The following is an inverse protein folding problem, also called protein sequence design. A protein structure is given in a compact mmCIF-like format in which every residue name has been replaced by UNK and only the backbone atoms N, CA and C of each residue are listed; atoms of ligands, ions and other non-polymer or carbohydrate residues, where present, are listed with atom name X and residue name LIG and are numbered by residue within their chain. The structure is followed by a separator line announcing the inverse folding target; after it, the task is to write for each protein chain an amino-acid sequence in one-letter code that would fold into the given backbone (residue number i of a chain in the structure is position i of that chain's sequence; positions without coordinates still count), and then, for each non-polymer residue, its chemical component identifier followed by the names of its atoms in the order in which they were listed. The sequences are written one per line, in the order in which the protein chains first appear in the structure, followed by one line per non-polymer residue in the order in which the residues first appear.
data_IF_684213026666
#
_entry.id   IF_684213026666
#
_cell.length_a   1.000
_cell.length_b   1.000
_cell.length_c   1.000
_cell.angle_alpha   90.00
_cell.angle_beta   90.00
_cell.angle_gamma   90.00
#
_symmetry.space_group_name_H-M   'P 1'
#
loop_
_entity.id
_entity.type
_entity.pdbx_description
1 polymer ?
#
# COMPACT_ATOMS: atom_id res chain seq x y z
N UNK A 1 -12.97 -57.70 -15.14
CA UNK A 1 -11.79 -57.47 -14.01
C UNK A 1 -11.54 -56.16 -14.68
N UNK A 2 -11.78 -55.12 -13.94
CA UNK A 2 -10.98 -53.33 -14.17
C UNK A 2 -9.66 -53.30 -13.39
N UNK A 3 -8.32 -53.35 -14.15
CA UNK A 3 -6.96 -53.12 -13.72
C UNK A 3 -7.48 -52.09 -13.26
N UNK A 4 -6.93 -51.91 -12.07
CA UNK A 4 -6.65 -50.53 -11.05
C UNK A 4 -5.58 -49.66 -11.99
N UNK A 5 -5.87 -48.78 -12.15
CA UNK A 5 -5.08 -47.39 -12.83
C UNK A 5 -3.78 -46.80 -11.69
N UNK A 6 -2.64 -47.28 -11.61
CA UNK A 6 -2.02 -46.94 -10.45
C UNK A 6 -1.85 -45.08 -10.47
N UNK A 7 -2.30 -44.68 -9.47
CA UNK A 7 -1.78 -43.34 -9.52
C UNK A 7 -0.13 -43.07 -9.42
N UNK A 8 0.42 -42.39 -10.42
CA UNK A 8 1.74 -41.97 -10.66
C UNK A 8 1.74 -40.70 -9.59
N UNK A 9 3.19 -40.64 -9.15
CA UNK A 9 3.66 -39.32 -8.32
C UNK A 9 3.87 -38.44 -9.53
N UNK A 10 3.64 -37.58 -9.11
CA UNK A 10 4.11 -36.04 -9.31
C UNK A 10 5.21 -35.60 -9.46
N UNK A 11 6.30 -36.21 -9.11
CA UNK A 11 7.79 -36.00 -9.58
C UNK A 11 7.96 -37.62 -10.65
N UNK A 12 7.33 -38.65 -11.18
CA UNK A 12 7.50 -38.73 -12.35
C UNK A 12 7.36 -38.38 -13.38
N UNK A 13 6.44 -37.16 -13.31
CA UNK A 13 5.54 -36.20 -14.75
C UNK A 13 6.99 -35.51 -14.60
N UNK A 14 7.65 -35.20 -14.39
CA UNK A 14 8.65 -33.57 -13.58
C UNK A 14 9.55 -34.45 -14.37
N UNK A 15 9.86 -35.60 -14.67
CA UNK A 15 10.94 -36.20 -15.16
C UNK A 15 10.94 -36.57 -16.77
N UNK A 16 9.57 -36.44 -17.33
CA UNK A 16 9.25 -36.50 -18.40
C UNK A 16 7.71 -35.48 -19.03
N UNK A 17 8.72 -34.06 -19.48
CA UNK A 17 7.71 -33.15 -19.49
C UNK A 17 6.74 -33.53 -21.03
N UNK A 18 7.07 -34.07 -21.79
CA UNK A 18 6.31 -34.78 -23.23
C UNK A 18 5.01 -35.28 -22.75
N UNK A 19 5.46 -36.72 -21.92
CA UNK A 19 4.71 -37.85 -20.98
C UNK A 19 3.40 -36.65 -20.30
N UNK A 20 4.19 -36.04 -19.08
CA UNK A 20 3.53 -34.59 -18.45
C UNK A 20 2.30 -34.41 -19.69
N UNK A 21 2.37 -33.46 -20.70
CA UNK A 21 1.45 -33.58 -21.29
C UNK A 21 0.48 -34.16 -22.13
N UNK A 22 0.94 -35.37 -22.28
CA UNK A 22 0.05 -36.05 -23.03
C UNK A 22 -0.75 -36.85 -22.17
N UNK A 23 -0.57 -37.08 -20.71
CA UNK A 23 -1.09 -37.61 -19.40
C UNK A 23 -2.12 -36.55 -18.93
N UNK A 24 -2.00 -34.88 -18.44
CA UNK A 24 -2.36 -33.92 -18.16
C UNK A 24 -3.49 -32.97 -19.08
N UNK A 25 -3.41 -33.46 -20.19
CA UNK A 25 -3.91 -32.09 -21.02
C UNK A 25 -4.34 -33.69 -22.12
N UNK A 26 -4.45 -35.04 -22.16
CA UNK A 26 -5.17 -35.68 -23.54
C UNK A 26 -4.02 -35.42 -24.70
N UNK A 27 -3.12 -34.36 -25.07
CA UNK A 27 -2.56 -34.23 -26.14
C UNK A 27 -2.20 -35.65 -26.66
N UNK A 28 -1.93 -35.76 -27.55
CA UNK A 28 -1.02 -37.15 -28.69
C UNK A 28 0.46 -36.77 -28.96
N UNK A 29 1.35 -37.35 -29.20
CA UNK A 29 2.47 -36.87 -29.01
C UNK A 29 2.72 -36.88 -30.43
N UNK A 30 2.84 -35.28 -31.39
CA UNK A 30 3.47 -35.99 -32.57
C UNK A 30 4.08 -34.58 -33.00
N UNK A 31 3.84 -33.30 -31.75
CA UNK A 31 4.64 -31.89 -32.27
C UNK A 31 5.16 -31.85 -30.73
N UNK A 32 6.43 -31.28 -30.80
CA UNK A 32 6.96 -30.87 -29.51
C UNK A 32 6.69 -29.80 -29.43
N UNK A 33 6.75 -29.36 -28.01
CA UNK A 33 6.24 -28.07 -27.97
C UNK A 33 6.97 -26.33 -28.52
N UNK A 34 8.28 -26.75 -28.72
CA UNK A 34 8.97 -26.06 -29.91
C UNK A 34 8.32 -25.75 -31.33
N UNK A 35 8.06 -26.69 -31.58
CA UNK A 35 7.01 -27.29 -33.54
C UNK A 35 5.63 -26.27 -32.78
N UNK A 36 5.40 -26.40 -31.88
CA UNK A 36 3.45 -26.09 -31.48
C UNK A 36 3.69 -24.77 -31.70
N UNK A 37 4.58 -24.05 -30.84
CA UNK A 37 4.93 -22.18 -30.89
C UNK A 37 5.33 -22.07 -32.00
N UNK A 38 6.31 -22.66 -32.95
CA UNK A 38 7.09 -22.39 -33.95
C UNK A 38 6.01 -22.07 -35.37
N UNK A 39 4.44 -22.87 -35.18
CA UNK A 39 3.84 -23.50 -36.18
C UNK A 39 2.28 -22.64 -36.17
N UNK A 40 1.66 -23.38 -37.09
CA UNK A 40 0.31 -23.25 -37.61
C UNK A 40 -0.88 -23.11 -36.01
N UNK A 41 -0.03 -24.12 -34.87
CA UNK A 41 -1.08 -24.22 -33.65
C UNK A 41 -1.06 -22.63 -32.79
N UNK A 42 -0.16 -21.97 -32.92
CA UNK A 42 -0.34 -20.45 -32.17
C UNK A 42 -1.58 -19.96 -33.21
N UNK A 43 -1.73 -19.72 -34.26
CA UNK A 43 -2.52 -19.08 -35.40
C UNK A 43 -3.91 -19.98 -35.20
N UNK A 44 -4.07 -21.25 -35.16
CA UNK A 44 -5.31 -21.82 -34.23
C UNK A 44 -6.12 -21.25 -33.09
N UNK A 45 -5.07 -20.88 -31.86
CA UNK A 45 -5.28 -20.89 -30.88
C UNK A 45 -5.72 -19.23 -30.92
N UNK A 46 -5.00 -18.05 -31.32
CA UNK A 46 -5.60 -16.96 -31.76
C UNK A 46 -6.84 -17.31 -32.35
N UNK A 47 -7.40 -17.76 -33.80
CA UNK A 47 -8.54 -17.73 -34.46
C UNK A 47 -9.50 -18.71 -33.19
N UNK A 48 -9.83 -19.36 -32.38
CA UNK A 48 -10.41 -19.87 -31.91
C UNK A 48 -10.50 -19.40 -30.72
N UNK A 49 -9.48 -18.52 -29.78
CA UNK A 49 -10.03 -17.37 -28.75
C UNK A 49 -10.50 -16.14 -28.75
N UNK A 50 -10.33 -16.07 -29.93
CA UNK A 50 -11.26 -14.80 -30.50
C UNK A 50 -10.52 -13.79 -29.91
N UNK A 51 -10.52 -12.66 -30.60
CA UNK A 51 -9.72 -11.20 -30.30
C UNK A 51 -10.16 -10.57 -28.90
N UNK A 52 -10.54 -11.47 -28.12
CA UNK A 52 -11.17 -10.45 -26.84
C UNK A 52 -11.03 -11.42 -25.71
N UNK A 53 -9.33 -11.78 -25.07
CA UNK A 53 -8.85 -11.79 -24.02
C UNK A 53 -9.08 -10.86 -23.09
N UNK A 54 -10.28 -10.76 -21.76
CA UNK A 54 -10.54 -9.82 -21.27
C UNK A 54 -9.35 -9.60 -20.04
N UNK A 55 -8.51 -9.94 -20.23
CA UNK A 55 -7.04 -9.95 -19.10
C UNK A 55 -5.85 -9.19 -19.86
N UNK A 56 -6.13 -8.76 -21.16
CA UNK A 56 -4.70 -8.71 -21.85
C UNK A 56 -3.48 -7.32 -21.43
N UNK A 57 -4.54 -6.28 -20.65
CA UNK A 57 -4.28 -5.52 -20.12
C UNK A 57 -3.57 -5.45 -18.61
N UNK A 58 -3.65 -6.63 -17.85
CA UNK A 58 -3.32 -6.94 -16.12
C UNK A 58 -1.91 -8.38 -16.83
N UNK A 59 -1.28 -8.03 -17.92
CA UNK A 59 -0.40 -9.37 -18.29
C UNK A 59 0.86 -9.39 -17.90
N UNK A 60 1.45 -9.04 -17.44
CA UNK A 60 3.54 -8.41 -17.50
C UNK A 60 3.69 -8.63 -18.89
N UNK A 61 4.26 -7.25 -18.84
CA UNK A 61 4.73 -6.65 -20.40
C UNK A 61 5.79 -7.68 -21.03
N UNK A 62 6.04 -8.68 -21.68
CA UNK A 62 7.01 -9.55 -22.07
C UNK A 62 6.24 -11.04 -21.82
N UNK A 63 5.10 -11.06 -21.28
CA UNK A 63 4.59 -12.61 -21.32
C UNK A 63 3.01 -12.66 -22.34
N UNK A 64 3.51 -11.44 -23.10
CA UNK A 64 2.40 -11.38 -24.37
C UNK A 64 3.33 -11.74 -25.51
N UNK A 65 3.19 -12.90 -26.35
CA UNK A 65 3.99 -13.15 -27.72
C UNK A 65 3.61 -11.98 -28.30
N UNK A 66 4.58 -11.82 -29.18
CA UNK A 66 4.60 -10.43 -30.10
C UNK A 66 3.09 -10.69 -31.20
N UNK A 67 2.92 -11.69 -31.42
CA UNK A 67 1.63 -11.87 -32.45
C UNK A 67 0.24 -11.54 -32.04
N UNK A 68 0.00 -11.39 -30.54
CA UNK A 68 -1.11 -11.25 -29.76
C UNK A 68 -1.31 -9.12 -29.51
N UNK A 69 0.26 -8.57 -29.49
CA UNK A 69 0.32 -7.47 -29.55
C UNK A 69 0.22 -6.36 -31.45
N UNK A 70 -1.22 -6.92 -31.86
CA UNK A 70 -2.01 -6.52 -32.87
C UNK A 70 -2.36 -5.12 -32.26
N UNK A 71 -2.04 -4.00 -33.06
CA UNK A 71 -2.55 -2.74 -32.64
C UNK A 71 -4.37 -2.50 -33.42
N UNK A 72 -5.34 -2.93 -32.37
CA UNK A 72 -6.07 -1.78 -32.33
C UNK A 72 -5.69 -0.18 -31.08
N UNK A 73 -6.37 0.50 -31.90
CA UNK A 73 -6.56 2.00 -30.96
C UNK A 73 -7.16 1.36 -29.93
N UNK A 74 -6.79 1.43 -29.05
CA UNK A 74 -7.54 1.26 -27.45
C UNK A 74 -7.99 2.61 -27.33
N UNK A 75 -9.67 3.00 -27.17
CA UNK A 75 -9.99 3.75 -26.12
C UNK A 75 -9.23 4.04 -25.21
N UNK A 76 -8.01 4.83 -24.43
CA UNK A 76 -7.59 4.62 -23.33
C UNK A 76 -6.74 3.64 -23.37
N UNK A 77 -5.73 4.56 -23.91
CA UNK A 77 -3.89 4.08 -23.21
C UNK A 77 -3.76 4.38 -22.25
N UNK A 78 -3.36 3.48 -21.17
CA UNK A 78 -2.42 3.84 -20.22
C UNK A 78 -1.63 4.70 -20.50
N UNK A 79 -1.83 5.81 -20.02
CA UNK A 79 -0.98 7.75 -20.52
C UNK A 79 0.30 7.05 -20.09
N UNK A 80 1.46 6.74 -20.54
CA UNK A 80 3.06 6.87 -20.29
C UNK A 80 3.42 7.54 -19.20
N UNK A 81 3.71 6.83 -18.09
CA UNK A 81 3.52 7.42 -16.73
C UNK A 81 4.47 8.83 -17.00
N UNK A 82 3.48 9.55 -16.58
CA UNK A 82 3.63 11.46 -16.84
C UNK A 82 4.54 11.51 -15.66
N UNK A 83 5.78 11.79 -15.99
CA UNK A 83 6.92 12.25 -14.74
C UNK A 83 6.08 13.53 -14.29
N UNK A 84 6.17 13.31 -12.92
CA UNK A 84 5.39 13.76 -11.74
C UNK A 84 6.15 15.43 -11.64
N UNK A 85 5.73 16.40 -12.35
CA UNK A 85 6.23 17.95 -11.77
C UNK A 85 5.45 18.67 -10.65
N UNK A 86 6.37 18.42 -9.56
CA UNK A 86 5.57 18.74 -8.23
C UNK A 86 6.91 19.58 -7.63
N UNK A 87 6.75 20.97 -7.81
CA UNK A 87 8.01 20.91 -6.27
C UNK A 87 8.35 20.47 -5.37
N UNK A 88 9.35 20.34 -4.76
CA UNK A 88 10.09 19.13 -3.97
C UNK A 88 9.60 17.88 -4.02
N UNK A 89 8.81 17.57 -4.98
CA UNK A 89 8.79 16.13 -5.23
C UNK A 89 9.89 15.15 -6.37
N UNK A 90 10.13 14.10 -5.90
CA UNK A 90 11.00 13.29 -7.08
C UNK A 90 9.93 12.81 -8.57
N UNK A 91 10.86 13.39 -9.29
CA UNK A 91 9.70 13.39 -10.89
C UNK A 91 9.52 11.64 -10.85
N UNK A 92 10.63 10.54 -10.55
CA UNK A 92 10.45 8.68 -10.31
C UNK A 92 9.14 8.93 -9.73
N UNK A 93 8.45 9.35 -8.82
CA UNK A 93 7.15 9.12 -8.58
C UNK A 93 6.11 8.46 -9.38
N UNK A 94 5.13 7.47 -9.01
CA UNK A 94 4.72 6.81 -10.23
C UNK A 94 3.40 7.45 -9.63
N UNK A 95 2.43 8.16 -10.79
CA UNK A 95 1.01 8.93 -10.80
C UNK A 95 -0.19 7.59 -10.89
N UNK A 96 -0.35 7.70 -9.80
CA UNK A 96 -1.82 6.95 -9.74
C UNK A 96 -3.25 7.34 -10.03
N UNK A 97 -3.37 8.79 -10.08
CA UNK A 97 -4.37 9.99 -10.34
C UNK A 97 -3.56 11.10 -10.80
N UNK A 98 -4.34 12.12 -11.04
CA UNK A 98 -3.76 13.34 -11.31
C UNK A 98 -5.34 14.42 -10.81
N UNK A 99 -6.36 13.70 -10.31
CA UNK A 99 -7.62 14.86 -9.95
C UNK A 99 -8.28 13.77 -8.98
N UNK A 100 -7.98 13.82 -7.94
CA UNK A 100 -6.62 14.30 -6.91
C UNK A 100 -5.60 14.01 -7.59
N UNK A 101 -4.29 14.45 -7.23
CA UNK A 101 -3.09 14.21 -7.35
C UNK A 101 -2.63 13.23 -6.56
N UNK A 102 -2.51 12.24 -6.84
CA UNK A 102 -1.93 10.83 -6.24
C UNK A 102 -0.86 9.90 -6.75
N UNK A 103 0.28 9.90 -6.34
CA UNK A 103 1.45 9.22 -6.64
C UNK A 103 1.85 8.58 -5.77
N UNK A 104 2.66 7.24 -6.13
CA UNK A 104 3.34 5.99 -4.95
C UNK A 104 4.81 6.24 -5.49
N UNK A 105 5.41 5.55 -4.22
CA UNK A 105 6.43 5.92 -4.48
C UNK A 105 7.55 4.32 -5.20
N UNK A 106 8.34 3.81 -6.14
CA UNK A 106 8.75 3.16 -6.22
C UNK A 106 9.33 2.48 -5.05
N UNK A 107 9.51 0.98 -5.09
CA UNK A 107 10.16 0.52 -3.58
C UNK A 107 11.50 1.03 -3.25
N UNK A 108 12.31 1.10 -4.08
CA UNK A 108 13.96 1.47 -3.96
C UNK A 108 14.27 3.07 -4.02
N UNK A 109 13.24 3.79 -3.59
CA UNK A 109 13.07 5.14 -3.38
C UNK A 109 12.44 5.10 -1.86
N UNK A 110 11.98 4.27 -1.31
CA UNK A 110 11.57 3.97 0.12
C UNK A 110 12.89 4.45 1.18
N UNK A 111 13.88 4.81 0.43
CA UNK A 111 14.97 4.97 1.55
C UNK A 111 15.36 3.57 2.76
N UNK A 112 16.44 3.60 3.20
CA UNK A 112 16.74 2.97 4.15
C UNK A 112 16.04 2.97 5.62
N UNK A 113 16.77 4.38 6.26
CA UNK A 113 16.07 4.60 7.35
C UNK A 113 14.50 5.40 7.24
N UNK A 114 14.40 5.85 7.14
CA UNK A 114 13.25 6.86 6.54
C UNK A 114 12.72 7.07 4.96
N UNK A 115 11.60 7.09 4.68
CA UNK A 115 11.20 7.47 2.87
C UNK A 115 11.81 9.35 3.00
N UNK A 116 12.65 9.50 1.86
CA UNK A 116 12.91 10.89 1.88
C UNK A 116 12.06 11.41 1.41
N UNK A 117 12.06 13.21 1.94
CA UNK A 117 10.25 13.92 2.02
C UNK A 117 9.90 13.62 0.62
N UNK A 118 10.88 13.89 -0.19
CA UNK A 118 10.37 14.36 -1.90
C UNK A 118 10.39 12.90 -2.94
N UNK A 119 10.35 11.51 -1.99
CA UNK A 119 10.01 10.40 -2.40
C UNK A 119 9.01 10.02 -1.72
N UNK A 120 7.91 10.47 -0.81
CA UNK A 120 7.49 10.19 0.13
C UNK A 120 6.44 10.41 -0.46
N UNK A 121 4.68 9.13 -0.31
CA UNK A 121 4.42 9.01 -1.81
C UNK A 121 3.26 10.05 -0.98
N UNK A 122 2.15 10.61 -2.21
CA UNK A 122 1.26 11.91 -1.96
C UNK A 122 -0.18 10.89 -1.83
N UNK A 123 -1.07 10.88 -0.87
CA UNK A 123 -2.75 10.75 -1.08
C UNK A 123 -3.49 12.13 -0.90
N UNK A 124 -4.17 12.29 -1.75
CA UNK A 124 -4.88 13.54 -1.99
C UNK A 124 -6.98 12.61 -2.32
N UNK A 125 -7.76 13.50 -1.48
CA UNK A 125 -8.94 13.71 -1.51
C UNK A 125 -9.81 14.98 -2.30
N UNK A 126 -9.21 15.91 -1.84
CA UNK A 126 -9.34 17.30 -3.07
C UNK A 126 -8.02 17.39 -3.09
N UNK A 127 -7.95 18.65 -3.51
CA UNK A 127 -7.10 20.27 -3.92
C UNK A 127 -5.88 20.02 -3.02
N UNK A 128 -4.90 20.43 -3.08
CA UNK A 128 -3.71 20.90 -2.39
C UNK A 128 -3.99 22.36 -1.91
N UNK A 129 -3.69 22.49 -0.92
CA UNK A 129 -4.44 23.87 -0.51
C UNK A 129 -2.48 24.87 -0.58
N UNK A 130 -2.46 25.27 -0.86
CA UNK A 130 -1.00 26.68 -1.09
C UNK A 130 -0.40 26.58 0.82
N UNK A 131 0.68 26.94 1.01
CA UNK A 131 1.34 26.89 2.23
C UNK A 131 0.71 28.10 2.12
N UNK A 132 0.51 28.66 3.87
CA UNK A 132 0.11 29.83 4.90
C UNK A 132 1.80 30.63 4.43
N UNK A 133 1.88 31.66 3.98
CA UNK A 133 2.34 32.72 3.90
C UNK A 133 3.14 32.85 5.72
N UNK A 134 2.20 32.98 6.61
CA UNK A 134 2.78 33.15 8.38
C UNK A 134 2.28 31.54 8.78
N UNK A 135 2.92 30.12 8.56
CA UNK A 135 2.50 29.20 9.40
C UNK A 135 2.16 28.93 10.69
N UNK A 136 2.72 29.84 11.51
CA UNK A 136 2.66 30.02 12.89
C UNK A 136 1.07 30.27 13.25
N UNK A 137 0.67 31.34 12.43
CA UNK A 137 -0.50 32.18 12.42
C UNK A 137 -1.18 30.84 12.38
N UNK A 138 -1.63 29.94 11.79
CA UNK A 138 -3.00 29.04 11.70
C UNK A 138 -2.89 28.42 12.88
N UNK A 139 -4.38 28.29 13.39
CA UNK A 139 -5.07 27.89 13.74
C UNK A 139 -5.63 26.42 14.04
N UNK A 140 -5.86 25.74 15.24
CA UNK A 140 -6.40 24.27 15.41
C UNK A 140 -7.32 24.81 16.19
N UNK A 141 -8.65 24.50 15.53
CA UNK A 141 -9.88 24.77 16.78
C UNK A 141 -9.89 23.08 17.14
N UNK A 142 -10.61 23.11 17.85
CA UNK A 142 -10.84 21.97 19.25
C UNK A 142 -11.90 22.40 19.93
N UNK A 143 -13.02 21.75 19.53
CA UNK A 143 -14.69 21.85 20.18
C UNK A 143 -15.56 20.53 20.10
N UNK A 144 -16.74 20.53 20.19
CA UNK A 144 -17.64 19.57 20.88
C UNK A 144 -17.92 19.32 22.25
N UNK A 145 -16.93 18.26 22.53
CA UNK A 145 -17.23 17.44 24.08
C UNK A 145 -16.27 17.72 24.59
N UNK A 146 -15.91 18.96 24.83
CA UNK A 146 -14.73 19.46 25.81
C UNK A 146 -15.42 20.33 26.21
N UNK A 147 -14.79 20.70 27.95
CA UNK A 147 -14.81 21.56 28.97
C UNK A 147 -14.97 23.04 28.22
N UNK A 148 -13.39 22.97 27.83
CA UNK A 148 -13.17 24.07 27.16
C UNK A 148 -12.43 24.51 25.59
N UNK A 149 -13.62 24.78 24.70
CA UNK A 149 -13.54 24.78 23.11
C UNK A 149 -11.90 25.63 23.14
N UNK A 150 -10.63 25.51 22.31
CA UNK A 150 -9.01 25.60 22.11
C UNK A 150 -9.43 26.48 20.77
N UNK A 151 -8.69 27.25 20.33
CA UNK A 151 -8.31 28.09 19.16
C UNK A 151 -7.17 28.13 19.29
N UNK A 152 -5.91 27.25 18.50
CA UNK A 152 -4.49 27.55 18.97
C UNK A 152 -4.04 27.47 17.97
N UNK A 153 -3.01 29.21 17.36
CA UNK A 153 -1.84 29.02 16.86
C UNK A 153 -0.84 28.15 16.64
N UNK A 154 -0.28 27.56 15.52
CA UNK A 154 0.41 26.76 16.00
C UNK A 154 2.00 26.94 16.35
N UNK A 155 2.53 28.13 16.82
CA UNK A 155 3.24 29.06 16.96
C UNK A 155 2.95 28.83 18.89
N UNK A 156 1.71 28.89 19.48
CA UNK A 156 1.32 28.48 20.56
C UNK A 156 1.37 26.89 21.01
N UNK A 157 0.81 26.10 19.82
CA UNK A 157 1.33 24.10 20.12
C UNK A 157 2.98 24.14 20.35
N UNK A 158 3.74 24.48 19.11
CA UNK A 158 5.04 24.54 19.56
C UNK A 158 5.71 25.13 21.17
N UNK A 159 5.51 25.98 21.30
CA UNK A 159 5.63 26.56 22.65
C UNK A 159 4.69 26.17 24.14
N UNK A 160 3.91 25.86 24.07
CA UNK A 160 2.74 25.46 25.45
C UNK A 160 3.13 23.88 25.54
N UNK A 161 3.31 23.04 24.25
CA UNK A 161 3.07 21.51 24.90
C UNK A 161 4.45 20.69 24.01
N UNK A 162 4.93 19.52 25.39
CA UNK A 162 6.12 19.20 25.13
C UNK A 162 6.55 18.40 24.02
N UNK A 163 7.32 18.76 22.93
CA UNK A 163 7.81 18.75 21.69
C UNK A 163 7.97 17.17 21.63
N UNK A 164 7.86 16.52 20.58
CA UNK A 164 7.88 15.20 20.22
C UNK A 164 8.71 14.64 19.23
N UNK A 165 9.54 13.79 19.16
CA UNK A 165 10.30 13.53 17.38
C UNK A 165 9.52 11.76 17.54
N UNK A 166 8.83 10.94 16.58
CA UNK A 166 8.74 10.05 16.54
C UNK A 166 9.23 9.35 14.95
N UNK A 167 9.33 7.89 14.76
CA UNK A 167 10.07 7.69 13.43
C UNK A 167 8.34 6.70 13.45
N UNK A 168 7.42 6.76 12.39
CA UNK A 168 6.53 6.12 11.97
C UNK A 168 5.89 5.75 10.74
N UNK A 169 5.49 4.60 10.40
CA UNK A 169 4.86 4.73 8.91
C UNK A 169 3.53 4.97 8.60
N UNK A 170 3.31 5.83 7.73
CA UNK A 170 2.10 5.73 7.25
C UNK A 170 1.42 5.10 5.82
N UNK A 171 0.58 4.91 5.93
CA UNK A 171 0.11 3.40 4.86
C UNK A 171 -1.35 3.66 4.03
N UNK A 172 -1.29 4.38 3.39
CA UNK A 172 -2.54 3.88 2.49
C UNK A 172 -3.94 3.19 2.54
N UNK A 173 -4.94 3.12 3.07
CA UNK A 173 -6.03 1.61 3.03
C UNK A 173 -5.76 0.90 2.03
N UNK A 174 -5.42 1.67 0.69
CA UNK A 174 -5.90 1.20 -0.87
C UNK A 174 -4.45 0.68 -1.14
N UNK A 175 -3.63 1.05 -0.51
CA UNK A 175 -2.32 0.17 -0.48
C UNK A 175 -2.05 -1.43 -0.70
N UNK A 176 -1.70 -1.90 -2.26
CA UNK A 176 -1.86 -3.02 -2.49
C UNK A 176 -3.72 -3.08 -3.74
N UNK A 177 -4.19 -2.50 -3.65
CA UNK A 177 -5.60 -2.93 -4.60
C UNK A 177 -4.81 -2.97 -6.03
N UNK A 178 -4.19 -2.93 -6.34
CA UNK A 178 -4.07 -3.67 -7.74
C UNK A 178 -3.80 -5.10 -7.90
N UNK A 179 -3.53 -5.69 -7.09
CA UNK A 179 -3.59 -7.21 -6.86
C UNK A 179 -4.87 -7.53 -6.66
N UNK A 180 -5.61 -7.18 -6.18
CA UNK A 180 -7.31 -7.62 -5.88
C UNK A 180 -7.36 -8.09 -7.45
N UNK A 181 -8.49 -9.49 -7.58
CA UNK A 181 -9.15 -9.80 -8.69
C UNK A 181 -10.34 -10.49 -8.63
N UNK A 182 -11.59 -10.21 -9.31
CA UNK A 182 -11.39 -8.95 -9.92
C UNK A 182 -11.17 -7.42 -9.51
N UNK A 183 -10.71 -6.31 -10.59
CA UNK A 183 -10.26 -5.15 -9.87
C UNK A 183 -11.11 -4.20 -9.04
N UNK A 184 -10.84 -3.88 -7.47
CA UNK A 184 -11.65 -3.06 -6.75
C UNK A 184 -11.59 -1.43 -7.41
N UNK A 185 -12.57 -1.00 -7.04
CA UNK A 185 -12.53 0.27 -7.15
C UNK A 185 -11.10 1.15 -6.50
N UNK A 186 -11.04 2.25 -7.15
CA UNK A 186 -10.28 3.47 -6.56
C UNK A 186 -8.74 3.15 -7.19
N UNK A 187 -7.56 4.18 -6.96
CA UNK A 187 -6.26 4.49 -7.23
C UNK A 187 -5.63 2.94 -7.10
N UNK A 188 -5.25 2.37 -8.28
CA UNK A 188 -4.83 1.16 -8.42
C UNK A 188 -3.19 1.08 -7.75
N UNK A 189 -3.59 1.61 -6.70
CA UNK A 189 -1.63 1.51 -6.09
C UNK A 189 -0.85 0.07 -6.13
N UNK A 190 0.32 -0.35 -5.99
CA UNK A 190 0.67 -1.23 -6.52
C UNK A 190 1.41 -1.82 -4.70
N UNK A 191 2.54 -1.17 -4.20
CA UNK A 191 3.36 -1.17 -2.66
C UNK A 191 3.85 -0.12 -2.20
N UNK A 192 3.59 0.89 -3.36
CA UNK A 192 4.32 2.03 -3.32
C UNK A 192 3.59 3.24 -2.19
N UNK A 193 2.29 2.82 -1.64
CA UNK A 193 1.42 4.16 -0.77
C UNK A 193 1.71 3.81 0.20
N UNK A 194 3.11 3.65 0.65
CA UNK A 194 3.78 3.72 2.09
C UNK A 194 4.96 5.05 2.42
N UNK A 195 5.42 5.48 3.37
CA UNK A 195 6.69 5.60 3.68
C UNK A 195 6.98 5.78 5.14
N UNK A 196 7.74 5.56 5.58
CA UNK A 196 8.00 6.07 6.90
C UNK A 196 9.03 7.67 7.47
N UNK A 197 8.51 7.90 7.75
CA UNK A 197 9.14 9.58 8.47
C UNK A 197 9.17 9.86 9.90
N UNK A 198 10.51 10.33 10.46
CA UNK A 198 10.84 11.21 11.87
C UNK A 198 9.63 12.12 11.66
N UNK A 199 8.46 12.07 12.44
CA UNK A 199 7.61 13.15 12.60
C UNK A 199 7.78 13.80 14.27
N UNK A 200 7.63 15.41 13.80
CA UNK A 200 7.87 16.05 15.16
C UNK A 200 7.00 17.22 15.39
N UNK A 201 6.17 17.03 16.25
CA UNK A 201 5.00 17.72 16.48
C UNK A 201 4.80 17.36 18.08
N UNK A 202 3.63 17.41 19.16
CA UNK A 202 2.79 17.78 19.88
C UNK A 202 2.19 16.40 20.33
N UNK A 203 1.74 15.43 21.72
CA UNK A 203 0.94 14.80 21.29
C UNK A 203 -0.26 15.26 21.38
N UNK A 204 -1.10 14.85 20.94
CA UNK A 204 -2.78 15.38 20.66
C UNK A 204 -3.59 14.89 21.81
N UNK A 205 -2.95 14.08 22.60
CA UNK A 205 -3.69 13.77 24.43
C UNK A 205 -3.21 15.09 25.14
N UNK A 206 -1.89 15.57 24.73
CA UNK A 206 -1.83 16.65 26.03
C UNK A 206 -2.62 17.88 25.46
N UNK A 207 -3.17 18.13 24.07
CA UNK A 207 -3.75 19.15 23.65
C UNK A 207 -5.34 18.62 24.36
N UNK A 208 -5.65 18.18 24.18
CA UNK A 208 -6.88 17.36 24.01
C UNK A 208 -7.17 17.40 26.27
N UNK A 209 -6.34 17.25 27.06
CA UNK A 209 -5.95 17.26 28.28
C UNK A 209 -6.38 18.68 28.50
N UNK A 210 -5.62 20.11 28.29
CA UNK A 210 -5.78 20.94 28.37
C UNK A 210 -7.18 21.96 27.98
N UNK A 211 -7.84 20.78 26.56
CA UNK A 211 -9.28 21.20 26.35
C UNK A 211 -10.40 20.92 27.66
N UNK A 212 -9.89 19.69 28.08
CA UNK A 212 -10.95 18.52 29.35
C UNK A 212 -12.03 18.16 28.03
N UNK A 213 -11.64 16.79 28.39
CA UNK A 213 -12.73 16.18 27.54
C UNK A 213 -13.77 15.79 28.45
N UNK A 214 -15.17 16.01 27.98
CA UNK A 214 -16.11 15.72 29.02
C UNK A 214 -16.23 13.98 29.49
N UNK A 215 -16.76 13.44 29.76
CA UNK A 215 -17.35 12.31 29.96
C UNK A 215 -17.93 11.64 28.84
N UNK A 216 -19.08 12.27 28.26
CA UNK A 216 -19.77 11.88 27.15
C UNK A 216 -18.69 11.93 25.52
N UNK A 217 -17.63 12.03 26.05
CA UNK A 217 -16.42 11.96 24.41
C UNK A 217 -16.41 10.70 24.12
N UNK A 218 -16.68 10.55 22.73
CA UNK A 218 -15.93 9.24 22.84
C UNK A 218 -15.18 8.79 21.47
N UNK A 219 -15.31 9.82 20.26
CA UNK A 219 -15.05 9.57 18.96
C UNK A 219 -14.35 11.12 18.33
N UNK A 220 -13.62 11.46 17.94
CA UNK A 220 -12.77 12.55 17.38
C UNK A 220 -13.51 12.93 15.75
N UNK A 221 -13.75 13.46 15.17
CA UNK A 221 -14.08 14.22 13.95
C UNK A 221 -13.25 15.29 13.26
N UNK A 222 -12.23 15.04 12.27
CA UNK A 222 -10.95 15.43 11.79
C UNK A 222 -11.40 16.29 10.79
N UNK A 223 -10.98 17.11 10.27
CA UNK A 223 -10.90 18.45 9.39
C UNK A 223 -9.84 18.96 8.80
N UNK A 224 -9.57 19.35 7.53
CA UNK A 224 -8.62 19.96 6.80
C UNK A 224 -9.09 21.14 5.69
N UNK A 225 -7.95 21.66 5.38
CA UNK A 225 -8.47 22.92 4.95
C UNK A 225 -8.19 22.65 3.37
N UNK A 226 -8.06 21.33 2.84
CA UNK A 226 -8.31 20.82 1.23
C UNK A 226 -9.58 21.29 0.72
N UNK A 227 -9.46 21.79 -0.35
CA UNK A 227 -10.72 22.34 -1.63
C UNK A 227 -11.38 20.98 -1.83
N UNK A 228 -12.59 21.48 -1.94
CA UNK A 228 -13.29 20.08 -2.38
C UNK A 228 -12.90 20.37 -4.00
N UNK A 229 -13.37 19.07 -4.70
CA UNK A 229 -12.61 19.05 -6.26
C UNK A 229 -13.82 19.88 -7.17
N UNK A 230 -14.82 19.97 -7.14
CA UNK A 230 -16.59 20.66 -7.33
C UNK A 230 -15.99 22.14 -7.18
N UNK A 231 -14.77 22.77 -6.48
CA UNK A 231 -14.83 23.71 -6.48
C UNK A 231 -16.02 24.67 -5.20
N UNK A 232 -16.60 23.84 -4.50
CA UNK A 232 -17.53 24.42 -3.34
C UNK A 232 -17.12 24.60 -2.15
N UNK A 233 -16.71 25.80 -1.98
CA UNK A 233 -16.26 25.90 -0.29
C UNK A 233 -17.02 24.99 0.59
N UNK A 234 -18.14 25.11 0.57
CA UNK A 234 -19.17 24.11 1.48
C UNK A 234 -19.19 22.95 1.78
N UNK A 235 -18.21 22.20 0.60
CA UNK A 235 -18.42 20.81 0.48
C UNK A 235 -17.16 20.40 1.42
N UNK A 236 -17.15 19.53 2.19
CA UNK A 236 -15.84 19.12 2.68
C UNK A 236 -15.65 17.86 2.08
N UNK A 237 -14.20 17.96 1.64
CA UNK A 237 -13.20 16.99 1.26
C UNK A 237 -13.73 15.52 1.87
N UNK A 238 -12.65 15.74 3.08
CA UNK A 238 -12.96 14.09 4.10
C UNK A 238 -12.77 14.73 5.37
N UNK A 239 -13.82 13.57 6.08
CA UNK A 239 -13.64 14.33 7.41
C UNK A 239 -13.67 12.34 8.15
N UNK A 240 -11.96 12.38 8.39
CA UNK A 240 -12.20 11.01 9.13
C UNK A 240 -12.03 11.32 10.83
N UNK A 241 -12.36 10.37 11.67
CA UNK A 241 -12.25 9.75 12.85
C UNK A 241 -11.37 9.12 13.57
N UNK A 242 -11.23 9.31 15.03
CA UNK A 242 -10.69 8.04 15.96
C UNK A 242 -11.60 7.91 17.06
N UNK A 243 -11.29 6.97 17.68
CA UNK A 243 -12.11 7.35 19.13
C UNK A 243 -11.35 7.51 19.70
N UNK A 244 -11.87 8.18 20.90
CA UNK A 244 -11.06 8.76 22.01
C UNK A 244 -9.82 7.94 22.20
N UNK A 245 -9.69 7.23 22.80
CA UNK A 245 -8.56 6.14 23.20
C UNK A 245 -7.67 6.53 22.85
N UNK A 246 -7.67 6.29 21.01
CA UNK A 246 -7.13 6.42 20.09
C UNK A 246 -6.46 7.51 19.91
N UNK A 247 -6.81 8.65 20.04
CA UNK A 247 -6.75 10.39 20.02
C UNK A 247 -6.13 10.05 21.43
N UNK A 248 -6.27 9.88 22.38
CA UNK A 248 -5.45 9.73 23.55
C UNK A 248 -4.41 8.84 23.66
N UNK A 249 -3.87 8.45 22.58
CA UNK A 249 -2.00 7.52 22.26
C UNK A 249 -1.16 8.10 22.46
N UNK A 250 -0.01 7.95 23.31
CA UNK A 250 0.56 9.12 23.38
C UNK A 250 2.01 8.81 21.83
N UNK A 251 1.22 8.00 20.72
CA UNK A 251 2.12 8.61 19.72
C UNK A 251 1.16 9.30 18.78
N UNK A 252 0.19 9.75 18.99
CA UNK A 252 -0.71 10.47 17.84
C UNK A 252 -0.08 11.70 18.18
N UNK A 253 0.34 11.88 16.99
CA UNK A 253 1.01 13.39 17.33
C UNK A 253 0.13 14.56 15.91
N UNK A 254 0.34 15.65 16.80
CA UNK A 254 -0.22 17.25 16.09
C UNK A 254 1.28 17.37 15.23
N UNK A 255 1.23 16.83 13.99
CA UNK A 255 2.70 17.29 13.51
C UNK A 255 3.11 19.04 12.37
N UNK A 256 4.13 19.00 12.52
CA UNK A 256 4.23 20.03 11.82
C UNK A 256 5.94 20.40 11.18
N UNK A 257 6.42 18.84 11.49
CA UNK A 257 7.67 19.03 10.45
C UNK A 257 8.08 17.25 10.36
N UNK A 258 8.72 16.82 9.31
CA UNK A 258 8.66 15.48 8.78
C UNK A 258 10.22 15.44 8.44
N UNK A 259 10.94 14.32 8.72
CA UNK A 259 12.61 14.04 8.60
C UNK A 259 13.19 15.39 8.88
N UNK A 260 13.12 16.02 9.81
CA UNK A 260 14.07 17.83 10.41
C UNK A 260 13.67 18.80 9.42
N UNK A 261 12.52 18.65 8.32
CA UNK A 261 12.26 19.81 8.03
C UNK A 261 11.16 20.28 8.28
N UNK A 262 10.48 21.54 7.55
CA UNK A 262 8.61 21.78 7.92
C UNK A 262 8.15 20.52 6.73
N UNK A 263 6.90 20.77 6.89
CA UNK A 263 6.10 19.92 6.30
C UNK A 263 5.98 20.66 5.23
N UNK A 264 5.64 20.39 3.43
CA UNK A 264 5.74 20.79 2.61
C UNK A 264 3.98 20.62 2.21
N UNK A 265 3.32 21.06 1.67
CA UNK A 265 2.12 21.71 0.81
C UNK A 265 1.39 19.84 0.71
N UNK A 266 2.12 19.22 -0.39
CA UNK A 266 1.45 17.52 0.03
C UNK A 266 1.55 17.13 0.58
N UNK A 267 1.90 17.31 1.62
CA UNK A 267 2.16 16.20 3.30
C UNK A 267 1.52 16.90 4.08
N UNK A 268 0.61 18.04 4.08
CA UNK A 268 -0.38 18.41 4.87
C UNK A 268 0.35 20.38 5.62
N UNK A 269 1.24 20.95 5.06
CA UNK A 269 1.57 21.85 5.86
C UNK A 269 0.63 23.12 5.31
N UNK A 270 1.01 23.61 6.87
CA UNK A 270 1.25 23.69 8.23
C UNK A 270 1.52 22.86 9.33
N UNK A 271 0.43 22.00 8.88
CA UNK A 271 0.09 21.28 10.39
C UNK A 271 -0.85 20.12 9.73
N UNK A 272 -0.48 18.61 10.45
CA UNK A 272 -1.18 17.62 10.11
C UNK A 272 -1.38 16.56 11.33
N UNK A 273 -2.21 16.19 11.03
CA UNK A 273 -2.39 14.74 12.26
C UNK A 273 -1.77 13.61 11.65
N UNK A 274 -1.21 12.98 12.58
CA UNK A 274 -0.19 11.31 12.51
C UNK A 274 -1.12 10.75 13.69
N UNK A 275 -1.42 9.72 12.62
CA UNK A 275 -2.79 8.14 13.61
C UNK A 275 -1.21 7.37 13.46
N UNK A 276 -0.76 6.78 14.21
CA UNK A 276 0.35 5.63 13.64
C UNK A 276 -0.37 4.37 13.77
N UNK A 277 0.05 3.71 13.23
CA UNK A 277 -0.73 2.33 12.98
C UNK A 277 -2.00 2.23 12.35
N UNK A 278 -2.57 3.01 12.57
CA UNK A 278 -4.85 3.46 11.73
C UNK A 278 -4.00 3.47 9.92
N UNK A 279 -4.78 3.44 9.30
CA UNK A 279 -4.98 4.03 7.79
C UNK A 279 -4.81 5.58 7.58
N UNK A 280 -3.63 5.49 6.82
CA UNK A 280 -3.08 6.85 6.37
C UNK A 280 -4.54 8.52 6.16
N UNK A 281 -6.01 7.60 6.41
CA UNK A 281 -6.98 8.92 6.07
C UNK A 281 -6.83 9.14 6.75
N UNK A 282 -6.74 8.75 8.44
CA UNK A 282 -7.20 9.02 9.75
C UNK A 282 -5.85 10.24 10.02
N UNK A 283 -4.58 9.98 9.42
CA UNK A 283 -4.05 11.10 9.44
C UNK A 283 -3.84 12.29 8.49
N UNK A 284 -4.96 13.14 9.50
CA UNK A 284 -5.20 14.52 8.58
C UNK A 284 -4.07 15.28 7.85
N UNK A 285 -4.50 15.63 6.91
CA UNK A 285 -3.83 16.76 6.02
C UNK A 285 -4.23 18.39 5.99
N UNK A 286 -3.27 19.21 6.59
CA UNK A 286 -3.83 20.59 6.77
C UNK A 286 -4.88 21.00 7.92
N UNK A 287 -4.99 20.31 8.93
CA UNK A 287 -5.37 20.25 9.67
C UNK A 287 -5.89 21.60 10.52
N UNK A 288 -7.50 21.87 10.24
CA UNK A 288 -7.90 23.32 10.83
C UNK A 288 -8.62 23.04 11.85
N UNK A 289 -9.47 20.85 11.90
CA UNK A 289 -10.34 21.27 13.60
C UNK A 289 -10.76 20.10 13.32
N UNK A 290 -10.63 20.00 15.09
CA UNK A 290 -10.62 18.27 15.67
C UNK A 290 -12.73 18.67 16.62
N UNK A 291 -13.08 18.27 16.30
CA UNK A 291 -14.45 17.99 17.06
C UNK A 291 -14.81 17.09 17.93
N UNK A 292 -15.03 16.60 19.12
CA UNK A 292 -15.04 15.95 20.05
C UNK A 292 -16.49 15.61 20.24
N UNK A 293 -16.52 14.12 19.59
CA UNK A 293 -17.98 13.88 19.62
C UNK A 293 -18.56 13.04 20.61
N UNK A 294 -19.96 12.82 20.57
CA UNK A 294 -20.52 11.63 21.89
C UNK A 294 -20.90 10.49 21.25
N UNK A 295 -20.78 10.21 20.07
CA UNK A 295 -20.61 9.42 18.94
C UNK A 295 -19.88 9.06 17.88
N UNK A 296 -19.81 7.73 17.48
CA UNK A 296 -19.10 7.44 16.44
C UNK A 296 -19.13 8.52 15.08
N UNK A 297 -17.67 9.12 14.81
CA UNK A 297 -18.16 10.24 13.79
C UNK A 297 -19.13 9.82 12.20
N UNK A 298 -19.57 10.03 11.37
CA UNK A 298 -20.22 9.85 10.60
C UNK A 298 -20.93 10.69 9.19
N UNK A 299 -19.45 11.61 9.71
CA UNK A 299 -18.91 12.61 8.54
C UNK A 299 -18.58 12.16 7.18
N UNK A 300 -17.83 12.96 5.98
CA UNK A 300 -17.45 12.64 4.67
C UNK A 300 -16.30 11.47 4.96
N UNK A 301 -16.45 10.47 4.74
CA UNK A 301 -15.10 9.43 4.27
C UNK A 301 -15.26 8.48 5.84
N UNK A 302 -17.06 8.29 6.33
CA UNK A 302 -17.20 7.39 7.77
C UNK A 302 -18.23 6.83 7.08
N UNK A 303 -19.64 7.21 6.14
CA UNK A 303 -20.13 6.63 5.80
C UNK A 303 -20.42 5.51 4.60
N UNK A 304 -21.13 4.57 4.10
CA UNK A 304 -21.05 3.70 2.99
C UNK A 304 -20.17 2.47 3.61
N UNK A 305 -19.40 2.04 2.17
CA UNK A 305 -18.56 1.20 2.01
C UNK A 305 -16.79 1.91 2.26
N UNK A 306 -17.25 3.79 2.02
CA UNK A 306 -15.83 4.75 2.72
C UNK A 306 -15.15 4.05 3.88
N UNK A 307 -13.81 3.65 3.61
CA UNK A 307 -13.13 3.07 4.46
C UNK A 307 -13.27 1.97 5.64
N UNK A 308 -14.35 1.11 5.10
CA UNK A 308 -14.90 0.39 5.94
C UNK A 308 -14.72 -1.38 5.19
N UNK A 309 -14.39 -2.22 5.99
CA UNK A 309 -14.53 -4.17 5.20
C UNK A 309 -15.33 -4.70 5.51
N UNK A 310 -15.92 -5.85 4.47
CA UNK A 310 -16.45 -6.82 5.07
C UNK A 310 -16.05 -7.11 6.69
N UNK A 311 -16.80 -8.43 7.11
CA UNK A 311 -16.64 -8.44 8.33
C UNK A 311 -16.84 -9.79 7.60
N UNK A 312 -16.93 -10.41 7.14
CA UNK A 312 -16.64 -11.80 6.75
C UNK A 312 -16.16 -11.47 5.30
N UNK A 313 -15.78 -12.58 4.44
CA UNK A 313 -15.57 -12.65 3.70
C UNK A 313 -16.16 -13.13 2.35
N UNK A 314 -16.54 -11.82 1.48
CA UNK A 314 -17.71 -11.98 -0.09
C UNK A 314 -17.03 -12.16 -0.94
N UNK A 315 -18.08 -12.42 -2.01
CA UNK A 315 -17.79 -12.79 -3.35
C UNK A 315 -16.51 -11.64 -4.42
N UNK A 316 -15.57 -12.24 -4.78
CA UNK A 316 -15.58 -11.11 -5.28
C UNK A 316 -15.82 -10.29 -6.57
N UNK A 317 -16.30 -9.33 -6.77
CA UNK A 317 -16.52 -8.66 -7.33
C UNK A 317 -18.19 -8.07 -7.15
N UNK A 318 -18.46 -8.40 -6.18
CA UNK A 318 -20.02 -8.55 -5.43
C UNK A 318 -20.26 -7.06 -4.82
N UNK A 319 -21.30 -6.49 -4.93
CA UNK A 319 -21.23 -5.73 -4.11
C UNK A 319 -20.84 -5.50 -3.04
N UNK A 320 -21.62 -6.40 -2.25
CA UNK A 320 -21.18 -6.17 -0.11
C UNK A 320 -22.77 -5.53 -0.29
N UNK A 321 -23.08 -5.90 1.53
CA UNK A 321 -23.97 -4.89 2.25
C UNK A 321 -23.26 -4.33 3.34
N UNK A 322 -23.53 -3.00 3.44
CA UNK A 322 -22.77 -2.21 4.36
C UNK A 322 -23.42 -2.42 5.72
N UNK A 323 -24.17 -3.20 5.79
CA UNK A 323 -24.79 -3.29 7.32
C UNK A 323 -23.51 -4.81 7.45
N UNK A 324 -22.88 -5.27 6.65
CA UNK A 324 -21.78 -6.17 7.03
C UNK A 324 -20.66 -5.27 7.16
N UNK A 325 -20.38 -4.85 7.19
CA UNK A 325 -19.31 -3.51 7.25
C UNK A 325 -18.72 -3.12 8.66
N UNK A 326 -17.27 -3.38 8.83
CA UNK A 326 -16.50 -2.54 9.96
C UNK A 326 -15.94 -1.60 9.41
N UNK A 327 -15.43 -0.29 10.12
CA UNK A 327 -14.66 0.77 10.07
C UNK A 327 -12.97 -0.33 10.17
N UNK A 328 -12.89 0.18 8.77
CA UNK A 328 -11.15 0.20 9.06
C UNK A 328 -10.54 0.93 9.43
N UNK A 329 -9.71 0.20 10.36
CA UNK A 329 -8.58 0.99 11.39
C UNK A 329 -7.46 0.74 11.21
N UNK A 330 -7.08 -0.29 11.31
CA UNK A 330 -5.29 -0.54 11.59
C UNK A 330 -5.28 -1.57 9.79
N UNK A 331 -3.72 -1.68 9.21
CA UNK A 331 -3.36 -2.14 8.16
C UNK A 331 -2.83 -3.14 8.60
N UNK A 332 -2.55 -4.59 7.76
CA UNK A 332 -2.60 -6.05 7.61
C UNK A 332 -0.88 -5.79 7.92
N UNK A 333 -0.24 -7.18 8.13
CA UNK A 333 1.10 -6.65 8.18
C UNK A 333 1.71 -6.93 7.01
N UNK A 334 2.94 -6.48 6.65
CA UNK A 334 3.46 -6.42 5.11
C UNK A 334 5.04 -6.31 5.17
N UNK A 335 5.80 -6.59 4.22
CA UNK A 335 7.11 -6.37 3.88
C UNK A 335 7.11 -6.20 2.33
N UNK A 336 8.36 -4.91 2.08
CA UNK A 336 8.51 -4.72 0.49
C UNK A 336 10.20 -4.99 0.66
N UNK A 337 10.33 -5.29 -0.95
CA UNK A 337 12.07 -5.61 -1.36
C UNK A 337 12.18 -4.46 -1.79
N UNK A 338 13.06 -3.41 -1.02
CA UNK A 338 13.56 -2.18 -1.59
C UNK A 338 15.20 -1.79 -2.34
N UNK A 339 15.73 -3.42 -2.43
CA UNK A 339 16.46 -3.79 -3.26
C UNK A 339 17.08 -5.27 -3.37
N UNK A 340 17.55 -5.67 -5.01
CA UNK A 340 17.71 -4.58 -5.90
C UNK A 340 15.99 -4.27 -6.25
N UNK A 341 16.16 -3.58 -7.14
CA UNK A 341 15.40 -2.69 -7.73
C UNK A 341 14.35 -3.88 -9.03
N UNK A 342 12.86 -3.82 -9.27
CA UNK A 342 12.57 -4.80 -9.83
C UNK A 342 13.20 -4.71 -11.36
N UNK A 343 13.32 -5.74 -11.93
CA UNK A 343 13.70 -5.95 -13.43
C UNK A 343 15.53 -5.50 -13.53
N UNK A 344 16.25 -5.96 -12.29
CA UNK A 344 17.48 -5.58 -11.97
C UNK A 344 18.04 -6.75 -12.99
N UNK A 345 19.49 -6.65 -13.61
CA UNK A 345 19.99 -7.65 -14.51
C UNK A 345 21.49 -7.41 -13.40
N UNK A 346 21.84 -8.85 -13.38
CA UNK A 346 23.39 -9.11 -12.71
C UNK A 346 24.12 -9.65 -13.69
N UNK A 347 25.45 -9.52 -13.51
CA UNK A 347 26.60 -9.72 -14.25
C UNK A 347 26.53 -11.64 -14.26
N UNK A 348 26.46 -12.23 -15.56
CA UNK A 348 26.47 -13.90 -15.41
C UNK A 348 27.31 -14.01 -14.59
N UNK A 349 27.36 -15.38 -13.77
CA UNK A 349 28.02 -15.85 -12.89
C UNK A 349 27.31 -15.91 -11.78
N UNK A 350 26.78 -14.66 -11.49
CA UNK A 350 26.53 -14.35 -10.32
C UNK A 350 25.81 -15.62 -9.73
N UNK A 351 25.86 -16.17 -8.50
CA UNK A 351 25.85 -17.11 -7.51
C UNK A 351 25.13 -17.05 -6.16
N UNK A 352 25.02 -15.42 -5.85
CA UNK A 352 24.49 -15.11 -4.57
C UNK A 352 23.86 -13.15 -4.98
N UNK A 353 22.51 -13.17 -4.22
CA UNK A 353 21.64 -11.99 -4.50
C UNK A 353 21.54 -11.37 -2.84
N UNK A 354 21.82 -10.25 -2.88
CA UNK A 354 21.81 -9.60 -1.67
C UNK A 354 20.86 -8.43 -1.58
N UNK A 355 19.82 -8.95 -0.53
CA UNK A 355 18.61 -8.11 -0.32
C UNK A 355 18.55 -7.19 0.91
N UNK A 356 17.61 -5.77 0.60
CA UNK A 356 17.22 -5.25 1.98
C UNK A 356 15.87 -4.85 1.65
N UNK A 357 14.85 -4.52 2.50
CA UNK A 357 13.95 -4.28 2.67
C UNK A 357 13.34 -3.69 4.18
N UNK A 358 12.01 -3.57 4.12
CA UNK A 358 11.14 -3.26 5.51
C UNK A 358 10.02 -3.73 5.89
N UNK A 359 9.90 -3.54 6.99
CA UNK A 359 8.34 -4.52 7.24
C UNK A 359 7.84 -4.39 8.14
N UNK A 360 6.51 -4.24 8.33
CA UNK A 360 5.49 -2.99 9.29
C UNK A 360 4.16 -4.00 9.68
N UNK A 361 3.62 -3.71 10.41
CA UNK A 361 2.11 -4.40 11.01
C UNK A 361 2.07 -3.08 12.31
N UNK A 362 0.66 -2.55 11.74
CA UNK A 362 0.27 -1.40 12.89
C UNK A 362 0.63 -1.36 13.76
N UNK A 363 0.34 -1.70 14.88
CA UNK A 363 0.72 -1.87 16.49
C UNK A 363 1.32 -3.25 16.68
N UNK A 364 1.63 -4.35 15.86
CA UNK A 364 2.22 -5.82 16.25
C UNK A 364 3.42 -5.60 16.26
N UNK A 365 4.07 -4.94 15.90
CA UNK A 365 5.62 -5.39 15.20
C UNK A 365 5.88 -6.51 14.88
N UNK A 366 6.97 -6.47 13.93
CA UNK A 366 7.34 -7.82 13.07
C UNK A 366 7.97 -8.96 13.63
N UNK A 367 7.56 -10.04 13.88
CA UNK A 367 8.13 -11.16 14.20
C UNK A 367 9.39 -12.09 13.30
N UNK A 368 9.19 -11.93 11.77
CA UNK A 368 9.93 -12.61 10.97
C UNK A 368 9.41 -12.23 9.50
N UNK A 369 10.57 -12.21 8.73
CA UNK A 369 10.53 -12.25 6.92
C UNK A 369 11.29 -13.04 6.67
N UNK A 370 10.78 -13.71 5.88
CA UNK A 370 11.63 -14.81 4.88
C UNK A 370 11.36 -14.17 3.39
N UNK A 371 12.21 -14.57 2.85
CA UNK A 371 12.79 -14.73 1.46
C UNK A 371 12.83 -15.55 0.50
N UNK A 372 12.49 -15.70 -0.85
CA UNK A 372 12.10 -17.03 -1.48
C UNK A 372 12.80 -16.90 -2.69
N UNK A 373 13.45 -17.57 -3.61
CA UNK A 373 14.41 -17.58 -4.97
C UNK A 373 13.49 -18.69 -5.60
N UNK A 374 12.69 -19.47 -5.80
CA UNK A 374 12.12 -20.57 -5.85
C UNK A 374 10.34 -21.09 -6.15
N UNK A 375 9.92 -19.70 -5.96
CA UNK A 375 8.47 -19.65 -6.38
C UNK A 375 7.70 -19.71 -4.58
N UNK A 376 8.46 -19.77 -3.57
CA UNK A 376 8.13 -20.26 -2.45
C UNK A 376 7.99 -22.06 -2.02
N UNK A 377 9.04 -22.39 -3.10
CA UNK A 377 9.20 -23.70 -2.53
C UNK A 377 10.08 -24.11 -1.29
N UNK A 378 11.05 -23.11 -0.87
CA UNK A 378 11.95 -22.80 0.44
C UNK A 378 11.91 -21.39 0.75
N UNK A 379 11.70 -21.26 1.71
CA UNK A 379 12.17 -19.85 2.26
C UNK A 379 13.46 -19.97 3.01
N UNK A 380 14.13 -18.94 2.70
CA UNK A 380 15.29 -17.99 4.33
C UNK A 380 14.92 -17.15 5.13
N UNK A 381 14.59 -16.94 6.41
CA UNK A 381 14.82 -15.77 7.04
C UNK A 381 15.65 -14.99 6.99
N UNK A 382 15.33 -13.54 6.83
CA UNK A 382 15.92 -12.41 6.89
C UNK A 382 16.28 -11.93 8.65
N UNK A 383 17.62 -11.10 8.43
CA UNK A 383 18.34 -10.88 9.26
C UNK A 383 17.38 -9.38 9.81
N UNK A 384 16.48 -9.77 10.84
CA UNK A 384 15.69 -8.27 11.03
C UNK A 384 16.62 -7.39 11.86
N UNK A 385 16.54 -6.00 11.81
CA UNK A 385 17.17 -4.62 12.36
C UNK A 385 15.89 -4.42 13.86
N UNK A 386 15.91 -3.78 14.66
CA UNK A 386 15.38 -3.62 15.93
C UNK A 386 14.88 -2.19 15.61
N UNK A 387 13.11 -2.03 15.48
CA UNK A 387 12.65 -0.87 14.74
C UNK A 387 12.68 0.58 15.81
N UNK A 388 13.10 1.61 16.01
CA UNK A 388 13.54 2.68 16.69
C UNK A 388 12.42 3.18 17.29
N UNK A 389 11.42 2.68 17.41
CA UNK A 389 10.02 3.09 17.89
C UNK A 389 8.65 1.87 17.71
N UNK A 390 7.32 1.93 18.65
CA UNK A 390 6.61 0.64 18.40
C UNK A 390 5.90 0.64 16.55
N UNK A 391 5.99 2.07 15.82
CA UNK A 391 5.22 2.27 14.70
C UNK A 391 6.25 2.83 13.72
N UNK A 392 7.78 1.91 14.00
CA UNK A 392 8.67 2.19 12.61
C UNK A 392 8.40 1.32 12.38
N UNK A 393 9.08 1.03 10.85
CA UNK A 393 9.47 0.04 10.09
C UNK A 393 10.70 -1.20 11.22
N UNK A 394 10.38 -2.40 11.08
CA UNK A 394 11.68 -3.69 10.96
C UNK A 394 12.18 -3.45 9.20
N UNK A 395 13.36 -2.83 9.38
CA UNK A 395 14.35 -3.27 8.14
C UNK A 395 15.05 -4.58 8.37
N UNK A 396 15.02 -5.21 7.21
CA UNK A 396 15.50 -6.51 7.30
C UNK A 396 16.48 -6.92 5.80
N UNK A 397 17.56 -7.80 5.70
CA UNK A 397 18.45 -7.68 4.90
C UNK A 397 18.47 -9.22 4.87
N UNK A 398 18.93 -9.84 3.59
CA UNK A 398 19.14 -11.45 3.41
C UNK A 398 19.95 -11.55 1.94
N UNK A 399 20.81 -12.67 1.69
CA UNK A 399 21.44 -13.28 0.80
C UNK A 399 20.84 -14.64 0.57
N UNK A 400 20.41 -14.83 -0.49
CA UNK A 400 19.76 -15.33 -1.26
C UNK A 400 20.79 -16.51 -2.46
N UNK A 401 20.79 -17.41 -2.40
CA UNK A 401 21.81 -18.61 -3.27
C UNK A 401 21.15 -18.27 -5.00
N UNK A 402 21.79 -18.07 -5.58
CA UNK A 402 21.24 -18.17 -7.06
C UNK A 402 21.77 -19.32 -7.67
N UNK A 403 21.25 -20.48 -8.19
CA UNK A 403 21.62 -22.11 -8.37
C UNK A 403 22.63 -21.98 -10.08
N UNK A 404 21.85 -20.93 -10.69
CA UNK A 404 22.64 -20.96 -12.20
C UNK A 404 22.41 -19.37 -12.72
N UNK A 405 22.48 -19.10 -13.84
CA UNK A 405 21.88 -17.82 -15.25
C UNK A 405 20.91 -18.23 -15.08
N UNK A 406 20.06 -17.15 -15.60
CA UNK A 406 18.43 -17.03 -15.77
C UNK A 406 17.77 -16.16 -14.54
N UNK A 407 16.63 -16.27 -15.35
CA UNK A 407 15.29 -15.37 -14.43
C UNK A 407 14.90 -15.85 -13.11
N UNK A 408 14.94 -14.70 -12.17
CA UNK A 408 14.42 -14.88 -10.81
C UNK A 408 13.39 -14.35 -10.91
N UNK A 409 12.21 -14.71 -9.96
CA UNK A 409 11.62 -14.22 -9.05
C UNK A 409 11.69 -13.96 -7.62
N UNK A 410 12.27 -12.98 -7.09
CA UNK A 410 12.39 -13.01 -5.66
C UNK A 410 11.31 -12.73 -4.47
N UNK A 411 11.03 -13.41 -3.51
CA UNK A 411 9.91 -12.99 -2.93
C UNK A 411 10.15 -12.62 -1.62
N UNK A 412 9.23 -12.29 -0.82
CA UNK A 412 9.16 -11.19 0.83
C UNK A 412 8.05 -11.63 0.90
N UNK A 413 7.78 -11.97 2.45
CA UNK A 413 6.49 -12.14 3.24
C UNK A 413 6.92 -11.47 4.27
N UNK A 414 6.55 -11.23 5.27
CA UNK A 414 6.20 -10.96 6.32
C UNK A 414 5.43 -12.12 7.82
N UNK A 415 6.03 -12.22 8.57
CA UNK A 415 4.63 -12.38 9.70
C UNK A 415 5.03 -11.44 11.23
N UNK A 416 4.07 -10.98 11.27
CA UNK A 416 3.77 -9.93 12.89
C UNK A 416 4.17 -10.88 14.07
N UNK A 417 4.39 -10.37 15.24
CA UNK A 417 4.20 -11.14 16.05
C UNK A 417 2.55 -11.26 16.88
N UNK A 418 1.64 -11.14 16.00
CA UNK A 418 0.09 -11.82 16.37
C UNK A 418 0.40 -13.10 15.60
N UNK A 419 1.06 -13.02 14.67
CA UNK A 419 1.10 -14.50 14.01
C UNK A 419 0.42 -14.19 12.84
N UNK A 420 -0.10 -13.15 12.45
CA UNK A 420 -0.87 -13.09 10.53
C UNK A 420 0.47 -12.97 9.62
N UNK A 421 0.18 -13.49 8.42
CA UNK A 421 1.28 -13.58 7.94
C UNK A 421 0.75 -13.28 6.50
N UNK A 422 1.39 -12.21 5.59
CA UNK A 422 1.21 -11.72 4.43
C UNK A 422 0.56 -13.05 3.57
N UNK A 423 -0.19 -13.22 2.78
CA UNK A 423 -0.80 -13.91 1.79
C UNK A 423 -0.39 -13.84 0.76
N UNK A 424 0.05 -15.27 -0.33
CA UNK A 424 0.29 -15.15 -1.89
C UNK A 424 -0.73 -14.20 -2.51
N UNK A 425 -2.05 -14.56 -2.60
CA UNK A 425 -2.81 -13.59 -3.06
C UNK A 425 -3.50 -12.79 -2.20
N UNK A 426 -3.96 -11.85 -2.42
CA UNK A 426 -5.53 -10.79 -2.12
C UNK A 426 -6.60 -11.69 -1.66
N UNK A 427 -6.44 -12.45 -0.72
CA UNK A 427 -7.89 -13.75 -0.41
C UNK A 427 -9.11 -12.81 0.55
N UNK A 428 -8.54 -11.06 0.61
CA UNK A 428 -9.68 -10.51 1.27
C UNK A 428 -10.71 -9.55 0.38
N UNK A 429 -10.86 -9.45 -0.57
CA UNK A 429 -11.39 -8.94 -1.90
C UNK A 429 -12.58 -7.85 -0.68
N UNK A 430 -12.46 -6.87 -1.28
CA UNK A 430 -13.62 -5.59 -0.72
C UNK A 430 -14.22 -4.87 -1.96
N UNK A 431 -15.43 -4.51 -1.74
CA UNK A 431 -15.55 -2.81 -3.00
C UNK A 431 -14.87 -2.09 -3.40
N UNK A 432 -13.81 -1.83 -2.14
CA UNK A 432 -13.31 -0.70 -2.01
C UNK A 432 -11.74 -0.94 -2.39
N UNK A 433 -11.15 -1.82 -2.78
CA UNK A 433 -9.93 -2.46 -2.23
C UNK A 433 -8.95 -2.30 -1.31
N UNK A 434 -9.71 -2.14 -0.22
CA UNK A 434 -8.90 -2.16 0.97
C UNK A 434 -7.87 -2.90 1.68
N UNK A 435 -6.62 -2.83 2.15
CA UNK A 435 -6.12 -3.81 2.97
C UNK A 435 -5.48 -5.22 2.31
N UNK A 436 -5.01 -5.47 1.03
CA UNK A 436 -4.43 -5.71 0.37
C UNK A 436 -3.01 -6.24 0.60
N UNK A 437 -2.58 -7.17 1.38
CA UNK A 437 -1.27 -7.18 1.66
C UNK A 437 -0.50 -8.78 0.91
N UNK A 438 -0.19 -8.75 -0.31
CA UNK A 438 0.06 -10.04 -0.68
C UNK A 438 1.68 -9.66 -1.05
N UNK A 439 2.57 -11.23 -0.68
CA UNK A 439 3.94 -10.84 -1.40
C UNK A 439 4.31 -9.93 -1.60
N UNK A 440 5.52 -9.06 -1.45
CA UNK A 440 6.34 -8.49 -2.16
C UNK A 440 7.04 -9.79 -3.42
N UNK A 441 6.73 -9.13 -4.72
CA UNK A 441 7.85 -9.88 -5.17
C UNK A 441 8.71 -8.83 -6.54
N UNK A 442 9.62 -9.49 -6.58
CA UNK A 442 10.95 -8.44 -8.04
C UNK A 442 11.26 -9.74 -8.77
N UNK A 443 11.41 -8.94 -10.24
CA UNK A 443 11.94 -9.83 -11.04
C UNK A 443 13.43 -9.53 -11.41
N UNK A 444 14.19 -10.58 -11.01
CA UNK A 444 15.67 -10.73 -11.87
C UNK A 444 16.25 -11.02 -12.33
N UNK A 445 17.03 -11.20 -13.53
CA UNK A 445 18.02 -11.76 -14.43
C UNK A 445 19.41 -11.55 -14.37
N UNK A 446 19.94 -12.92 -13.86
CA UNK A 446 21.55 -13.34 -14.21
C UNK A 446 22.07 -13.34 -15.78
N UNK A 447 22.98 -13.08 -16.28
CA UNK A 447 23.41 -12.73 -17.24
C UNK A 447 23.17 -11.75 -18.19
#
# INVERSE_FOLDING_TARGET
MRQGRKERSIDELYGDPERADAVIFGRRTGVSRRGFLEGAGLAAMGAAVGASIPFAGNIPAGLVPAVFAQDKPAEGKPSEPQNLVLPGKDPNLIVVGDKPLNAETPAELLGDDVTPVEAFFIRNHGGIPDAPAEPDKWVLKIDGEVERPLDIPLGELKTKFPVQERPMVLECAGNGRAFFIPPARGNQWTTGAVGCAVWKGVRLADVLKAAGLKSSAVYTANSGADPHLSGDPSRQTLSRGTPVAKAMDENTLLAWEMNGKPLIAPHGAPLRLVVPGWVGSCSHKWLNRITIRDKVHDGQGMGGFSYRVPVKPIVPGSKGDEADTRILETMPVRSVIMGPANGARLAAGTRAIALKGAAWSSDKGIREVEVSSNFGVTWEKAKLAPPRGPYDWSRWTATLKLPSDGYYEIWARATDNAGATQPFIAGNWNPQGYGANVYHRIAVLVG
#
